data_IF_752173528767
#
_entry.id   IF_752173528767
#
_cell.length_a   1.000
_cell.length_b   1.000
_cell.length_c   1.000
_cell.angle_alpha   90.00
_cell.angle_beta   90.00
_cell.angle_gamma   90.00
#
_symmetry.space_group_name_H-M   'P 1'
#
loop_
_entity.id
_entity.type
_entity.pdbx_description
1 polymer ?
#
# COMPACT_ATOMS: atom_id res chain seq x y z
N UNK A 1 -34.51 -97.89 -20.14
CA UNK A 1 -33.80 -97.66 -21.18
C UNK A 1 -32.95 -96.50 -21.78
N UNK A 2 -31.33 -96.84 -21.11
CA UNK A 2 -30.17 -97.09 -21.50
C UNK A 2 -30.02 -95.57 -22.53
N UNK A 3 -28.71 -95.31 -21.68
CA UNK A 3 -27.45 -94.54 -22.57
C UNK A 3 -26.97 -93.52 -22.04
N UNK A 4 -25.75 -92.97 -21.82
CA UNK A 4 -24.66 -93.70 -22.11
C UNK A 4 -23.76 -92.48 -21.13
N UNK A 5 -22.54 -92.92 -20.66
CA UNK A 5 -21.36 -92.45 -20.13
C UNK A 5 -20.32 -91.96 -21.70
N UNK A 6 -19.91 -91.09 -21.11
CA UNK A 6 -18.32 -90.34 -21.78
C UNK A 6 -17.85 -89.05 -20.64
N UNK A 7 -17.49 -89.23 -19.75
CA UNK A 7 -16.68 -88.37 -19.37
C UNK A 7 -14.78 -88.33 -19.84
N UNK A 8 -14.58 -87.14 -20.89
CA UNK A 8 -13.23 -87.22 -19.50
C UNK A 8 -12.96 -85.66 -20.05
N UNK A 9 -11.81 -85.19 -19.09
CA UNK A 9 -10.55 -84.38 -19.13
C UNK A 9 -10.38 -82.75 -19.15
N UNK A 10 -9.87 -82.28 -18.10
CA UNK A 10 -9.82 -80.84 -18.08
C UNK A 10 -8.53 -80.49 -18.47
N UNK A 11 -9.12 -79.16 -18.78
CA UNK A 11 -7.57 -78.07 -19.17
C UNK A 11 -8.05 -76.63 -18.53
N UNK A 12 -7.94 -76.41 -17.30
CA UNK A 12 -8.15 -75.58 -16.48
C UNK A 12 -6.74 -73.96 -16.90
N UNK A 13 -7.04 -73.51 -17.97
CA UNK A 13 -6.06 -72.11 -18.54
C UNK A 13 -6.29 -70.97 -17.64
N UNK A 14 -5.26 -70.48 -16.69
CA UNK A 14 -5.44 -69.46 -15.91
C UNK A 14 -4.59 -68.56 -16.75
N UNK A 15 -5.55 -67.69 -17.74
CA UNK A 15 -4.95 -66.72 -18.29
C UNK A 15 -4.82 -65.42 -17.47
N UNK A 16 -3.87 -65.45 -16.66
CA UNK A 16 -3.18 -63.68 -15.60
C UNK A 16 -3.21 -62.94 -16.97
N UNK A 17 -3.90 -62.09 -16.37
CA UNK A 17 -4.13 -60.41 -16.92
C UNK A 17 -2.95 -60.22 -16.40
N UNK A 18 -1.70 -60.13 -17.22
CA UNK A 18 -0.43 -58.98 -17.14
C UNK A 18 -1.25 -57.70 -17.61
N UNK A 19 -1.10 -56.74 -15.97
CA UNK A 19 -1.36 -55.43 -16.68
C UNK A 19 -0.42 -55.03 -16.83
N UNK A 20 -0.69 -54.61 -18.10
CA UNK A 20 0.21 -53.43 -18.73
C UNK A 20 0.35 -52.29 -18.26
N UNK A 21 1.09 -51.83 -17.36
CA UNK A 21 1.76 -50.98 -16.99
C UNK A 21 1.27 -49.92 -17.82
N UNK A 22 0.78 -48.75 -18.04
CA UNK A 22 0.74 -47.71 -19.26
C UNK A 22 2.03 -47.18 -19.01
N UNK A 23 2.85 -47.23 -20.30
CA UNK A 23 4.40 -46.45 -20.08
C UNK A 23 4.02 -45.39 -20.97
N UNK A 24 4.07 -44.75 -19.67
CA UNK A 24 4.25 -42.75 -20.39
C UNK A 24 5.65 -42.82 -21.08
N UNK A 25 5.88 -42.03 -22.18
CA UNK A 25 6.76 -41.50 -22.38
C UNK A 25 7.11 -39.94 -22.25
N UNK A 26 8.22 -39.37 -21.95
CA UNK A 26 8.55 -38.40 -21.65
C UNK A 26 9.18 -37.65 -23.10
N UNK A 27 8.99 -36.72 -23.93
CA UNK A 27 9.35 -36.35 -24.93
C UNK A 27 9.63 -34.39 -24.92
N UNK A 28 10.87 -34.23 -25.51
CA UNK A 28 11.40 -33.19 -25.98
C UNK A 28 12.24 -32.74 -27.35
N UNK A 29 12.15 -31.47 -27.33
CA UNK A 29 13.19 -31.19 -28.51
C UNK A 29 14.89 -30.61 -28.16
N UNK A 30 15.67 -31.47 -28.66
CA UNK A 30 16.71 -31.23 -27.98
C UNK A 30 17.55 -30.25 -29.03
N UNK A 31 17.88 -28.75 -27.81
CA UNK A 31 18.26 -27.38 -28.95
C UNK A 31 19.56 -27.73 -29.43
N UNK A 32 20.52 -28.69 -29.20
CA UNK A 32 21.47 -28.77 -29.93
C UNK A 32 21.85 -29.62 -31.25
N UNK A 33 21.01 -30.71 -31.31
CA UNK A 33 20.67 -31.32 -32.80
C UNK A 33 19.16 -30.86 -33.56
N UNK A 34 18.00 -30.11 -32.88
CA UNK A 34 16.78 -29.64 -33.16
C UNK A 34 15.98 -31.16 -32.99
N UNK A 35 16.61 -32.39 -32.98
CA UNK A 35 15.47 -33.83 -33.15
C UNK A 35 14.78 -33.76 -31.82
N UNK A 36 13.44 -34.61 -32.16
CA UNK A 36 12.75 -35.19 -31.10
C UNK A 36 13.30 -36.42 -30.15
N UNK A 37 13.83 -36.01 -28.79
CA UNK A 37 13.97 -37.33 -27.98
C UNK A 37 12.99 -37.63 -26.72
N UNK A 38 12.78 -39.07 -27.06
CA UNK A 38 11.66 -39.26 -26.02
C UNK A 38 12.57 -40.26 -25.49
N UNK A 39 11.99 -40.73 -23.88
CA UNK A 39 12.15 -42.13 -23.48
C UNK A 39 11.00 -42.21 -22.42
N UNK A 40 11.13 -43.71 -21.35
CA UNK A 40 10.47 -43.83 -20.55
C UNK A 40 10.51 -43.36 -18.88
N UNK A 41 11.55 -42.47 -18.92
CA UNK A 41 12.02 -41.25 -18.54
C UNK A 41 11.96 -39.84 -18.75
N UNK A 42 12.06 -39.19 -17.65
CA UNK A 42 12.57 -37.72 -18.31
C UNK A 42 14.08 -38.06 -18.29
N UNK A 43 14.32 -37.24 -19.90
CA UNK A 43 15.80 -37.56 -20.42
C UNK A 43 16.10 -36.23 -19.66
N UNK A 44 18.15 -36.08 -19.44
CA UNK A 44 18.63 -35.24 -19.42
C UNK A 44 18.42 -34.55 -19.98
N UNK A 45 18.73 -34.41 -21.28
CA UNK A 45 18.69 -33.20 -22.33
C UNK A 45 16.96 -32.25 -22.12
N UNK A 46 16.17 -32.75 -21.82
CA UNK A 46 14.91 -32.15 -21.13
C UNK A 46 14.56 -31.59 -20.50
N UNK A 47 15.90 -31.48 -18.99
CA UNK A 47 15.65 -30.75 -17.78
C UNK A 47 15.46 -29.69 -17.88
N UNK A 48 14.66 -28.89 -17.30
CA UNK A 48 14.38 -27.90 -17.48
C UNK A 48 13.97 -26.85 -18.38
N UNK A 49 13.22 -27.46 -19.47
CA UNK A 49 12.84 -27.12 -20.84
C UNK A 49 11.00 -27.70 -20.64
N UNK A 50 10.60 -27.19 -22.34
CA UNK A 50 9.09 -27.66 -21.94
C UNK A 50 8.80 -28.75 -22.76
N UNK A 51 8.79 -29.76 -22.26
CA UNK A 51 8.49 -31.62 -22.75
C UNK A 51 7.34 -31.93 -22.85
N UNK A 52 7.01 -32.93 -23.61
CA UNK A 52 5.14 -33.48 -23.47
C UNK A 52 5.39 -34.94 -23.03
N UNK A 53 4.30 -35.54 -22.71
CA UNK A 53 4.01 -36.77 -21.64
C UNK A 53 3.16 -37.17 -22.79
N UNK A 54 3.53 -38.29 -23.04
CA UNK A 54 2.46 -39.28 -24.07
C UNK A 54 1.98 -41.17 -23.59
N UNK A 55 0.92 -40.81 -23.61
CA UNK A 55 0.54 -42.82 -23.48
C UNK A 55 1.67 -43.84 -24.55
N UNK A 56 1.22 -44.32 -23.71
CA UNK A 56 1.38 -45.95 -24.88
C UNK A 56 1.06 -46.12 -26.22
N UNK A 57 -0.06 -45.35 -26.29
CA UNK A 57 -0.50 -44.93 -27.74
C UNK A 57 -0.05 -43.87 -28.95
N UNK A 58 0.82 -42.90 -27.92
CA UNK A 58 1.51 -41.57 -28.77
C UNK A 58 0.47 -40.63 -28.77
N UNK A 59 -0.66 -40.63 -27.51
CA UNK A 59 -1.49 -39.70 -27.60
C UNK A 59 -0.62 -38.49 -26.14
N UNK A 60 -0.58 -37.29 -26.43
CA UNK A 60 0.32 -36.27 -25.92
C UNK A 60 -1.05 -35.65 -24.44
N UNK A 61 -0.49 -36.21 -22.80
CA UNK A 61 -1.42 -36.75 -21.74
C UNK A 61 -1.01 -35.33 -21.46
N UNK A 62 0.14 -35.04 -20.98
CA UNK A 62 0.35 -33.77 -20.61
C UNK A 62 1.62 -33.51 -21.36
N UNK A 63 1.44 -31.79 -21.19
CA UNK A 63 2.57 -31.04 -22.06
C UNK A 63 3.43 -29.93 -20.62
N UNK A 64 3.85 -30.20 -20.47
CA UNK A 64 4.79 -29.16 -19.41
C UNK A 64 5.85 -28.46 -19.91
N UNK A 65 5.42 -26.99 -19.67
CA UNK A 65 6.19 -26.17 -19.93
C UNK A 65 7.34 -26.04 -19.17
N UNK A 66 8.59 -25.53 -19.78
CA UNK A 66 9.89 -25.11 -19.20
C UNK A 66 9.97 -24.30 -17.96
N UNK A 67 11.40 -24.18 -17.66
CA UNK A 67 11.23 -23.28 -16.24
C UNK A 67 10.94 -21.79 -16.81
N UNK A 68 10.09 -20.57 -16.13
CA UNK A 68 9.78 -19.43 -16.36
C UNK A 68 11.28 -18.82 -17.46
N UNK A 69 11.04 -18.14 -17.91
CA UNK A 69 12.07 -17.44 -18.43
C UNK A 69 12.58 -16.23 -17.76
N UNK A 70 13.94 -15.97 -17.88
CA UNK A 70 14.10 -14.74 -17.01
C UNK A 70 13.00 -13.73 -16.71
N UNK A 71 12.69 -13.03 -17.66
CA UNK A 71 11.37 -12.24 -17.38
C UNK A 71 10.35 -12.19 -17.58
N UNK A 72 9.47 -13.81 -17.86
CA UNK A 72 8.47 -14.08 -17.23
C UNK A 72 8.49 -14.18 -15.11
N UNK A 73 9.70 -14.41 -14.58
CA UNK A 73 9.94 -14.72 -13.79
C UNK A 73 10.41 -13.18 -12.78
N UNK A 74 10.94 -12.37 -13.80
CA UNK A 74 10.88 -10.98 -13.17
C UNK A 74 9.50 -10.27 -13.25
N UNK A 75 8.61 -10.25 -14.59
CA UNK A 75 7.37 -10.14 -14.16
C UNK A 75 6.28 -10.34 -13.21
N UNK A 76 6.06 -11.54 -13.12
CA UNK A 76 5.18 -12.63 -12.33
C UNK A 76 6.33 -11.71 -10.38
N UNK A 77 7.28 -11.33 -10.27
CA UNK A 77 7.92 -10.57 -8.97
C UNK A 77 7.58 -9.25 -9.50
N UNK A 78 7.42 -8.58 -10.27
CA UNK A 78 6.92 -7.20 -10.17
C UNK A 78 5.43 -7.18 -10.13
N UNK A 79 4.69 -8.02 -10.48
CA UNK A 79 3.49 -8.03 -10.31
C UNK A 79 3.06 -8.59 -8.56
N UNK A 80 3.21 -9.57 -8.03
CA UNK A 80 3.31 -9.81 -7.11
C UNK A 80 4.09 -8.54 -5.29
N UNK A 81 4.57 -7.97 -6.25
CA UNK A 81 5.08 -6.27 -5.36
C UNK A 81 4.38 -5.48 -5.71
N UNK A 82 3.91 -5.46 -6.61
CA UNK A 82 2.13 -4.35 -6.83
C UNK A 82 0.98 -5.14 -5.90
N UNK A 83 0.85 -5.95 -5.79
CA UNK A 83 -0.29 -6.67 -5.33
C UNK A 83 -0.42 -6.85 -3.71
N UNK A 84 1.12 -7.27 -3.21
CA UNK A 84 1.31 -7.12 -1.98
C UNK A 84 1.48 -5.56 -1.46
N UNK A 85 2.01 -3.94 -2.31
CA UNK A 85 1.50 -2.76 -1.85
C UNK A 85 0.20 -3.16 -1.86
N UNK A 86 -0.37 -2.65 -2.71
CA UNK A 86 -2.12 -2.72 -2.93
C UNK A 86 -3.11 -3.29 -1.58
N UNK A 87 -2.37 -4.35 -1.00
CA UNK A 87 -2.85 -5.25 0.44
C UNK A 87 -2.33 -4.40 0.95
N UNK A 88 -1.84 -3.55 1.42
CA UNK A 88 -0.89 -2.97 2.31
C UNK A 88 -1.13 -1.72 2.69
N UNK A 89 -1.52 -0.93 1.37
CA UNK A 89 -2.05 0.20 1.65
C UNK A 89 -3.67 0.04 2.12
N UNK A 90 -4.50 -0.67 1.17
CA UNK A 90 -5.74 -1.04 1.95
C UNK A 90 -5.80 -1.60 3.14
N UNK A 91 -4.89 -2.14 3.65
CA UNK A 91 -4.75 -2.78 5.08
C UNK A 91 -4.17 -1.26 6.44
N UNK A 92 -3.52 -0.58 5.65
CA UNK A 92 -3.03 0.78 6.31
C UNK A 92 -4.70 1.40 6.07
N UNK A 93 -5.09 1.88 4.84
CA UNK A 93 -6.83 2.24 4.73
C UNK A 93 -7.78 1.72 5.98
N UNK A 94 -7.51 0.55 6.06
CA UNK A 94 -8.53 -0.43 7.24
C UNK A 94 -8.11 0.60 8.76
N UNK A 95 -7.08 0.36 8.94
CA UNK A 95 -6.50 0.93 10.01
C UNK A 95 -6.93 2.54 10.33
N UNK A 96 -6.55 2.95 9.67
CA UNK A 96 -7.09 4.64 9.70
C UNK A 96 -8.75 4.78 9.88
N UNK A 97 -9.11 4.48 9.21
CA UNK A 97 -10.42 4.06 9.14
C UNK A 97 -11.13 3.83 10.11
N UNK A 98 -10.77 2.65 10.84
CA UNK A 98 -11.20 2.07 12.14
C UNK A 98 -10.74 3.41 13.10
N UNK A 99 -9.46 3.57 13.41
CA UNK A 99 -9.09 4.89 13.98
C UNK A 99 -9.61 6.10 13.89
N UNK A 100 -10.20 6.30 12.79
CA UNK A 100 -11.35 7.73 12.46
C UNK A 100 -12.64 7.33 13.10
N UNK A 101 -13.36 6.33 13.00
CA UNK A 101 -14.62 5.59 13.49
C UNK A 101 -14.64 5.79 15.31
N UNK A 102 -13.10 5.07 15.87
CA UNK A 102 -13.08 5.02 17.09
C UNK A 102 -13.00 6.58 18.19
N UNK A 103 -12.52 7.23 17.14
CA UNK A 103 -11.83 8.80 17.59
C UNK A 103 -13.49 9.59 17.63
N UNK A 104 -14.13 9.30 16.47
CA UNK A 104 -15.51 10.42 16.95
C UNK A 104 -16.39 9.54 16.37
N UNK A 105 -17.63 10.10 17.53
CA UNK A 105 -18.51 8.87 17.61
C UNK A 105 -19.56 9.43 16.55
N UNK A 106 -19.62 11.06 16.20
CA UNK A 106 -20.62 11.91 15.23
C UNK A 106 -19.60 12.98 14.23
N UNK A 107 -20.72 13.70 13.56
CA UNK A 107 -19.82 14.82 12.27
C UNK A 107 -19.67 15.94 13.46
N UNK A 108 -20.44 16.09 14.50
CA UNK A 108 -20.76 16.89 15.61
C UNK A 108 -19.13 17.09 16.59
N UNK A 109 -18.65 15.62 16.79
CA UNK A 109 -17.75 15.44 17.56
C UNK A 109 -16.60 16.02 16.93
N UNK A 110 -16.42 15.68 15.46
CA UNK A 110 -15.71 16.48 14.44
C UNK A 110 -15.22 17.50 14.45
N UNK A 111 -16.67 18.41 14.24
CA UNK A 111 -16.58 19.85 14.40
C UNK A 111 -16.18 20.61 15.49
N UNK A 112 -16.25 19.74 16.64
CA UNK A 112 -16.03 20.35 18.07
C UNK A 112 -14.49 20.04 18.28
N UNK A 113 -14.07 19.26 17.97
CA UNK A 113 -12.54 18.62 17.82
C UNK A 113 -11.81 20.43 17.03
N UNK A 114 -12.24 20.09 15.32
CA UNK A 114 -11.53 21.46 15.09
C UNK A 114 -11.73 22.87 15.73
N UNK A 115 -12.80 22.96 16.32
CA UNK A 115 -13.25 24.45 16.88
C UNK A 115 -11.86 24.30 18.10
N UNK A 116 -11.49 22.96 19.34
CA UNK A 116 -10.66 23.31 19.15
C UNK A 116 -9.64 23.12 19.30
N UNK A 117 -9.10 22.46 17.86
CA UNK A 117 -7.65 22.74 17.53
C UNK A 117 -7.55 24.44 16.98
N UNK A 118 -8.53 25.06 16.29
CA UNK A 118 -8.36 26.25 15.67
C UNK A 118 -8.70 27.17 16.96
N UNK A 119 -8.87 27.30 17.56
CA UNK A 119 -8.89 27.97 19.17
C UNK A 119 -7.41 28.06 19.70
N UNK A 120 -6.83 26.96 19.74
CA UNK A 120 -5.31 26.87 20.19
C UNK A 120 -4.62 27.75 19.11
N UNK A 121 -4.50 27.58 17.68
CA UNK A 121 -3.72 28.14 16.61
C UNK A 121 -4.21 29.79 16.71
N UNK A 122 -5.70 30.22 16.71
CA UNK A 122 -5.89 31.48 16.94
C UNK A 122 -5.43 32.05 17.84
N UNK A 123 -6.01 31.66 19.29
CA UNK A 123 -5.37 31.88 20.15
C UNK A 123 -3.80 32.16 20.29
N UNK A 124 -2.37 31.43 19.68
CA UNK A 124 -1.11 31.87 19.39
C UNK A 124 -1.09 33.13 18.09
N UNK A 125 -1.77 32.93 17.68
CA UNK A 125 -1.97 34.13 16.35
C UNK A 125 -2.24 35.36 17.08
N UNK A 126 -3.17 35.44 17.99
CA UNK A 126 -3.40 36.24 18.82
C UNK A 126 -2.10 37.11 19.51
N UNK A 127 -1.90 36.33 20.41
CA UNK A 127 -0.38 36.54 21.08
C UNK A 127 0.53 36.77 20.14
N UNK A 128 0.90 36.57 19.46
CA UNK A 128 1.79 37.12 18.43
C UNK A 128 1.28 38.18 18.01
N UNK A 129 0.42 38.60 17.19
CA UNK A 129 -0.36 39.91 16.92
C UNK A 129 -0.25 40.86 18.15
N UNK A 130 -0.56 41.06 19.12
CA UNK A 130 -0.31 41.69 20.38
C UNK A 130 0.82 42.16 20.75
N UNK A 131 2.19 40.99 20.49
CA UNK A 131 3.44 41.25 20.75
C UNK A 131 4.13 42.14 19.42
N UNK A 132 3.90 42.01 18.42
CA UNK A 132 4.26 43.06 17.28
C UNK A 132 3.74 44.15 17.67
N UNK A 133 2.17 44.13 18.04
CA UNK A 133 1.69 45.98 18.40
C UNK A 133 2.54 46.28 19.29
N UNK A 134 3.08 45.61 20.51
CA UNK A 134 3.72 46.02 21.72
C UNK A 134 5.29 46.63 21.18
N UNK A 135 6.03 45.56 20.65
CA UNK A 135 7.40 45.81 20.21
C UNK A 135 7.17 47.10 18.68
N UNK A 136 6.44 47.24 18.39
CA UNK A 136 6.06 48.74 17.20
C UNK A 136 6.03 49.92 18.39
N UNK A 137 5.25 49.61 19.08
CA UNK A 137 5.22 50.85 20.05
C UNK A 137 6.63 51.03 20.42
N UNK A 138 7.53 50.56 20.85
CA UNK A 138 8.43 50.39 21.65
C UNK A 138 10.13 50.97 19.96
N UNK A 139 9.05 50.23 19.34
CA UNK A 139 10.60 50.82 17.82
C UNK A 139 10.17 51.95 17.65
N UNK A 140 9.01 52.37 17.19
CA UNK A 140 8.47 53.82 17.38
C UNK A 140 9.05 55.28 18.34
N UNK A 141 8.99 54.74 20.24
CA UNK A 141 9.85 55.34 20.93
C UNK A 141 11.09 55.54 20.74
N UNK A 142 12.27 54.43 20.23
CA UNK A 142 13.29 54.72 19.89
C UNK A 142 13.18 55.45 18.37
N UNK A 143 12.48 55.44 17.56
CA UNK A 143 12.62 56.25 15.94
C UNK A 143 12.06 57.57 16.73
N UNK A 144 11.30 58.18 17.07
CA UNK A 144 11.45 59.35 17.69
C UNK A 144 12.65 59.62 18.88
N UNK A 145 13.21 59.09 19.39
CA UNK A 145 14.48 59.55 20.10
C UNK A 145 15.31 59.79 19.19
N UNK A 146 15.31 58.48 18.04
CA UNK A 146 16.68 59.10 16.99
C UNK A 146 16.51 59.87 16.31
N UNK A 147 15.18 60.87 15.97
CA UNK A 147 15.00 61.99 15.74
C UNK A 147 16.09 63.20 16.07
N UNK A 148 15.86 63.00 17.30
CA UNK A 148 16.86 64.26 17.85
C UNK A 148 18.10 64.34 18.07
N UNK A 149 18.82 63.17 16.88
CA UNK A 149 20.02 62.97 16.56
C UNK A 149 20.00 63.04 15.60
N UNK A 150 19.12 63.46 14.87
CA UNK A 150 19.27 63.27 13.22
C UNK A 150 20.85 64.30 12.16
N UNK A 151 21.74 65.15 13.40
CA UNK A 151 22.62 66.03 13.04
C UNK A 151 23.34 65.45 14.08
N UNK A 152 23.68 64.51 14.88
CA UNK A 152 24.57 64.42 15.35
C UNK A 152 24.50 62.51 15.22
N UNK A 153 25.73 62.30 15.89
CA UNK A 153 25.68 60.25 16.37
C UNK A 153 24.64 60.16 17.47
N UNK A 154 23.34 59.08 17.12
CA UNK A 154 22.97 58.77 18.21
C UNK A 154 23.29 57.98 19.38
N UNK A 155 22.78 57.84 19.93
CA UNK A 155 23.31 56.96 21.28
C UNK A 155 23.33 55.40 20.89
N UNK A 156 24.52 54.87 21.63
CA UNK A 156 24.14 53.42 21.15
C UNK A 156 23.12 52.54 21.40
N UNK A 157 22.61 52.94 22.75
CA UNK A 157 21.21 52.44 23.41
C UNK A 157 20.02 52.63 22.02
N UNK A 158 20.12 53.61 21.64
CA UNK A 158 19.00 54.00 20.61
C UNK A 158 19.02 53.40 19.30
N UNK A 159 20.47 52.72 18.53
CA UNK A 159 20.19 52.17 18.00
C UNK A 159 20.08 50.46 17.78
N UNK A 160 20.66 50.23 19.54
CA UNK A 160 20.43 48.60 20.06
C UNK A 160 18.84 48.52 20.01
N UNK A 161 18.62 49.76 20.42
CA UNK A 161 16.51 49.31 21.16
C UNK A 161 15.69 49.19 19.18
N UNK A 162 16.43 50.03 18.34
CA UNK A 162 15.58 50.18 17.24
C UNK A 162 16.13 48.51 16.58
N UNK A 163 17.11 47.96 16.57
CA UNK A 163 17.25 46.81 16.08
C UNK A 163 16.98 45.52 16.62
N UNK A 164 17.08 45.79 18.32
CA UNK A 164 16.59 44.66 18.59
C UNK A 164 14.67 44.84 18.62
N UNK A 165 14.47 45.89 18.43
CA UNK A 165 12.85 45.87 18.12
C UNK A 165 12.43 45.17 16.75
N UNK A 166 13.09 45.64 15.72
CA UNK A 166 13.88 45.08 14.13
C UNK A 166 13.39 43.80 14.05
N UNK A 167 14.50 42.85 14.74
CA UNK A 167 14.55 41.71 14.93
C UNK A 167 13.45 41.03 15.35
N UNK A 168 12.73 41.70 16.87
CA UNK A 168 11.93 41.20 17.20
C UNK A 168 10.28 41.06 16.21
N UNK A 169 10.04 42.66 15.49
CA UNK A 169 8.98 42.27 15.02
C UNK A 169 9.23 41.11 13.92
N UNK A 170 10.08 41.07 12.93
CA UNK A 170 10.92 40.48 12.36
C UNK A 170 10.41 38.53 12.51
N UNK A 171 10.68 38.28 13.77
CA UNK A 171 10.60 36.77 14.24
C UNK A 171 8.94 36.72 14.54
N UNK A 172 8.29 37.74 14.91
CA UNK A 172 7.22 37.46 15.44
C UNK A 172 6.06 37.50 14.72
N UNK A 173 6.45 38.07 13.33
CA UNK A 173 6.12 38.24 11.96
C UNK A 173 6.01 36.50 11.41
N UNK A 174 7.18 35.76 11.08
CA UNK A 174 7.35 34.66 10.66
C UNK A 174 6.74 33.85 11.84
N UNK A 175 6.49 33.89 12.95
CA UNK A 175 6.03 33.04 13.53
C UNK A 175 4.05 33.28 13.49
N UNK A 176 3.75 34.39 13.14
CA UNK A 176 2.55 34.60 12.80
C UNK A 176 2.23 33.52 11.38
N UNK A 177 3.06 33.88 10.52
CA UNK A 177 2.86 33.44 8.69
C UNK A 177 3.07 31.96 8.88
N UNK A 178 3.48 31.09 10.25
CA UNK A 178 3.70 30.28 10.18
C UNK A 178 2.35 29.69 11.18
N UNK A 179 1.79 30.00 11.79
CA UNK A 179 0.39 30.18 12.64
C UNK A 179 -0.47 29.73 11.66
N UNK A 180 -0.26 30.73 10.27
CA UNK A 180 -1.27 30.81 9.81
C UNK A 180 -1.77 29.92 8.43
N UNK A 181 -0.70 29.42 8.27
CA UNK A 181 -0.28 28.00 7.58
C UNK A 181 -0.74 26.91 8.22
N UNK A 182 -0.21 26.85 9.88
CA UNK A 182 -0.89 26.01 10.67
C UNK A 182 -2.21 25.60 10.55
N UNK A 183 -2.68 26.80 10.47
CA UNK A 183 -4.78 26.93 10.91
C UNK A 183 -5.05 26.28 9.33
N UNK A 184 -4.55 26.08 8.07
CA UNK A 184 -4.79 25.97 7.09
C UNK A 184 -4.75 24.41 6.75
N UNK A 185 -3.74 23.97 7.49
CA UNK A 185 -3.06 22.05 7.83
C UNK A 185 -4.21 21.77 8.39
N UNK A 186 -4.78 22.50 9.82
CA UNK A 186 -6.13 22.07 10.37
C UNK A 186 -7.09 22.00 9.88
N UNK A 187 -7.42 23.04 9.02
CA UNK A 187 -8.84 23.07 8.15
C UNK A 187 -8.55 21.67 7.39
N UNK A 188 -7.71 21.58 6.64
CA UNK A 188 -7.78 20.51 5.46
C UNK A 188 -7.72 19.36 5.87
N UNK A 189 -6.83 19.15 7.37
CA UNK A 189 -6.89 17.82 7.73
C UNK A 189 -8.59 17.19 8.14
N UNK A 190 -9.35 18.56 9.31
CA UNK A 190 -10.94 17.51 9.58
C UNK A 190 -11.57 17.52 8.75
N UNK A 191 -11.37 19.16 7.63
CA UNK A 191 -12.47 18.01 6.08
C UNK A 191 -11.66 17.35 5.38
N UNK A 192 -10.78 16.73 5.41
CA UNK A 192 -11.03 15.32 4.77
C UNK A 192 -11.07 14.21 5.46
N UNK A 193 -10.78 14.29 7.30
CA UNK A 193 -11.51 13.72 8.22
C UNK A 193 -12.66 13.30 8.30
N UNK A 194 -13.76 14.18 7.95
CA UNK A 194 -15.14 14.95 8.21
C UNK A 194 -15.50 13.84 6.43
N UNK A 195 -15.10 13.90 5.51
CA UNK A 195 -15.30 13.39 4.25
C UNK A 195 -15.37 12.02 4.12
N UNK A 196 -14.32 11.52 4.83
CA UNK A 196 -13.66 10.51 5.16
C UNK A 196 -14.85 9.54 5.79
N UNK A 197 -15.11 10.37 7.03
CA UNK A 197 -15.93 9.76 7.89
C UNK A 197 -17.68 9.74 7.17
N UNK A 198 -18.52 10.70 7.01
CA UNK A 198 -19.15 10.27 5.90
C UNK A 198 -19.05 9.25 4.94
N UNK A 199 -18.07 9.29 4.13
CA UNK A 199 -17.91 7.71 3.50
C UNK A 199 -17.95 6.45 3.79
N UNK A 200 -17.43 6.28 4.79
CA UNK A 200 -17.25 5.12 5.70
C UNK A 200 -18.62 5.18 6.46
N UNK A 201 -19.63 5.90 7.02
CA UNK A 201 -20.47 5.77 7.86
C UNK A 201 -21.97 5.89 6.56
N UNK A 202 -21.68 5.74 5.34
CA UNK A 202 -22.61 5.68 4.52
C UNK A 202 -22.69 4.28 4.39
N UNK A 203 -21.19 3.68 3.58
CA UNK A 203 -21.04 2.53 3.46
C UNK A 203 -21.22 1.50 4.44
N UNK A 204 -21.04 1.52 5.52
CA UNK A 204 -21.71 0.62 6.79
C UNK A 204 -23.00 0.79 6.31
N UNK A 205 -23.88 1.82 6.48
CA UNK A 205 -25.47 1.56 6.17
C UNK A 205 -25.63 0.72 5.30
N UNK A 206 -25.58 0.98 3.93
CA UNK A 206 -25.84 0.34 2.85
C UNK A 206 -25.45 -1.14 2.61
N UNK A 207 -24.30 -1.54 3.58
CA UNK A 207 -23.89 -3.32 4.03
C UNK A 207 -25.02 -4.25 4.46
N UNK A 208 -25.42 -5.11 3.60
CA UNK A 208 -26.65 -6.21 4.19
C UNK A 208 -26.36 -6.59 5.80
N UNK A 209 -27.20 -6.56 6.40
CA UNK A 209 -27.15 -7.53 7.70
C UNK A 209 -26.66 -8.75 7.31
N UNK A 210 -25.35 -8.96 8.77
CA UNK A 210 -25.29 -10.57 8.26
C UNK A 210 -26.35 -11.71 8.73
N UNK A 211 -26.39 -12.51 7.72
CA UNK A 211 -27.83 -13.37 8.00
C UNK A 211 -27.45 -13.64 9.57
N UNK A 212 -28.44 -13.66 10.24
CA UNK A 212 -28.76 -14.73 11.69
C UNK A 212 -28.05 -15.90 11.12
N UNK A 213 -27.57 -16.80 12.01
CA UNK A 213 -26.80 -17.89 12.41
C UNK A 213 -28.16 -18.62 12.50
#
# INVERSE_FOLDING_TARGET
MVWALKLPLALALAAGSLLAEAANLYCCQDPSTGRRVCSDGLPEQCRGKPYRILDSAGNVIKEVEGALTPEQKAERVAEAKRQRALEEAARIQRRKDQALLETYGSLEDIDAARQRSEGEVREAMRQAEERIATVQKERKHWADEAEFYRRKTAPPEVETGLRNADYEIKAQTELLEAKKREMDLVRQKYEEDRRRFIEISTHLRQLPSPAKP
#
